data_IF_158460728170
#
_entry.id   IF_158460728170
#
_cell.length_a   1.000
_cell.length_b   1.000
_cell.length_c   1.000
_cell.angle_alpha   90.00
_cell.angle_beta   90.00
_cell.angle_gamma   90.00
#
_symmetry.space_group_name_H-M   'P 1'
#
loop_
_entity.id
_entity.type
_entity.pdbx_description
1 polymer ?
#
# COMPACT_ATOMS: atom_id res chain seq x y z
N UNK A 1 9.39 -4.64 -2.01
CA UNK A 1 10.34 -5.81 -1.62
C UNK A 1 9.87 -6.87 -0.33
N UNK A 2 8.98 -6.56 0.75
CA UNK A 2 8.78 -7.11 1.79
C UNK A 2 7.92 -8.59 0.89
N UNK A 3 7.10 -8.07 -0.30
CA UNK A 3 6.21 -9.81 -0.35
C UNK A 3 7.34 -10.42 -1.08
N UNK A 4 8.18 -9.72 -1.96
CA UNK A 4 9.09 -10.86 -2.51
C UNK A 4 10.23 -11.98 -1.98
N UNK A 5 10.41 -10.84 -0.26
CA UNK A 5 11.56 -11.95 0.60
C UNK A 5 10.71 -12.77 1.06
N UNK A 6 9.83 -12.32 1.82
CA UNK A 6 8.35 -13.80 2.43
C UNK A 6 8.55 -14.85 1.50
N UNK A 7 7.90 -14.38 0.60
CA UNK A 7 7.55 -15.68 -0.55
C UNK A 7 8.66 -16.49 -0.85
N UNK A 8 9.91 -15.73 -1.02
CA UNK A 8 10.90 -16.46 -1.49
C UNK A 8 11.74 -17.32 -0.11
N UNK A 9 11.54 -16.37 1.14
CA UNK A 9 11.86 -17.55 2.01
C UNK A 9 10.94 -18.63 2.10
N UNK A 10 10.14 -18.46 2.26
CA UNK A 10 9.03 -19.80 2.14
C UNK A 10 9.27 -20.98 1.11
N UNK A 11 9.47 -20.53 -0.42
CA UNK A 11 9.77 -21.51 -1.31
C UNK A 11 11.07 -22.29 -1.09
N UNK A 12 12.32 -21.52 -0.11
CA UNK A 12 13.19 -21.67 0.07
C UNK A 12 13.51 -23.21 1.01
N UNK A 13 12.51 -22.72 1.80
CA UNK A 13 12.03 -23.98 2.74
C UNK A 13 11.42 -25.58 2.32
N UNK A 14 10.86 -24.77 1.58
CA UNK A 14 10.41 -26.03 0.78
C UNK A 14 10.82 -26.53 -0.55
N UNK A 15 12.58 -26.35 -0.97
CA UNK A 15 13.57 -26.44 -1.40
C UNK A 15 12.97 -26.22 -2.68
N UNK A 16 12.22 -25.06 -3.33
CA UNK A 16 12.09 -24.72 -4.11
C UNK A 16 13.48 -23.41 -4.88
N UNK A 17 13.75 -23.89 -5.94
CA UNK A 17 14.86 -22.37 -6.22
C UNK A 17 14.12 -21.20 -6.97
N UNK A 18 13.96 -19.72 -6.29
CA UNK A 18 13.50 -18.93 -6.35
C UNK A 18 14.54 -17.53 -6.52
N UNK A 19 14.55 -16.83 -7.65
CA UNK A 19 15.16 -15.18 -7.86
C UNK A 19 14.13 -14.38 -7.82
N UNK A 20 14.99 -13.88 -6.77
CA UNK A 20 14.15 -12.32 -6.62
C UNK A 20 14.83 -11.34 -7.93
N UNK A 21 14.41 -10.28 -8.29
CA UNK A 21 14.91 -9.25 -9.21
C UNK A 21 13.89 -7.64 -8.46
N UNK A 22 14.79 -6.93 -8.07
CA UNK A 22 14.72 -5.71 -8.09
C UNK A 22 15.67 -4.36 -8.75
N UNK A 23 14.48 -3.66 -9.14
CA UNK A 23 15.57 -2.83 -10.08
C UNK A 23 15.98 -1.39 -9.37
N UNK A 24 15.95 -1.43 -7.88
CA UNK A 24 16.69 -0.65 -7.30
C UNK A 24 17.83 -1.14 -6.53
N UNK A 25 18.85 -0.21 -6.77
CA UNK A 25 20.46 -0.84 -6.40
C UNK A 25 20.57 -1.69 -4.90
N UNK A 26 20.06 -1.29 -4.13
CA UNK A 26 19.90 -1.76 -2.82
C UNK A 26 18.72 -2.48 -2.44
N UNK A 27 18.56 -3.52 -1.31
CA UNK A 27 17.65 -4.02 -1.01
C UNK A 27 17.16 -3.11 0.27
N UNK A 28 16.20 -3.12 0.28
CA UNK A 28 14.84 -2.04 0.88
C UNK A 28 15.15 -0.67 0.27
N UNK A 29 15.53 -0.43 -0.98
CA UNK A 29 15.57 0.92 -1.52
C UNK A 29 13.75 1.86 -1.51
N UNK A 30 13.23 0.50 -1.73
CA UNK A 30 12.01 1.04 -2.17
C UNK A 30 11.38 1.62 -0.58
N UNK A 31 12.14 1.31 0.36
CA UNK A 31 11.64 2.01 1.65
C UNK A 31 12.42 3.12 2.21
N UNK A 32 13.52 3.11 1.73
CA UNK A 32 14.29 4.54 1.94
C UNK A 32 13.93 5.64 0.79
N UNK A 33 13.57 5.33 -0.14
CA UNK A 33 13.08 6.52 -1.09
C UNK A 33 11.83 6.72 -0.97
N UNK A 34 11.10 6.21 0.07
CA UNK A 34 9.62 7.26 0.80
C UNK A 34 10.55 8.54 1.47
N UNK A 35 9.48 9.14 1.48
CA UNK A 35 9.00 10.42 2.17
C UNK A 35 9.61 10.33 3.80
N UNK A 36 10.62 11.08 4.53
CA UNK A 36 11.30 11.20 5.37
C UNK A 36 10.64 10.64 6.53
N UNK A 37 9.29 11.75 6.84
CA UNK A 37 8.50 10.83 7.80
C UNK A 37 7.76 9.82 8.05
N UNK A 38 8.05 8.73 7.18
CA UNK A 38 7.23 7.59 6.73
C UNK A 38 7.47 6.34 7.92
N UNK A 39 6.43 6.16 9.08
CA UNK A 39 6.35 5.28 10.05
C UNK A 39 5.46 4.21 9.58
N UNK A 40 5.05 2.94 10.03
CA UNK A 40 4.69 1.78 9.76
C UNK A 40 3.31 2.11 10.94
N UNK A 41 2.20 2.09 10.59
CA UNK A 41 0.82 2.33 11.24
C UNK A 41 0.72 1.01 11.86
N UNK A 42 1.07 0.03 11.65
CA UNK A 42 0.68 -1.22 12.79
C UNK A 42 1.99 -1.35 13.64
N UNK A 43 1.57 -2.19 14.42
CA UNK A 43 2.26 -1.90 15.85
C UNK A 43 3.64 -3.31 15.65
N UNK A 44 4.50 -3.25 16.05
CA UNK A 44 5.96 -4.36 15.65
C UNK A 44 5.39 -5.45 16.21
N UNK A 45 4.66 -6.22 16.65
CA UNK A 45 4.21 -7.65 17.00
C UNK A 45 3.56 -7.89 16.13
N UNK A 46 2.36 -6.97 15.42
CA UNK A 46 1.86 -7.33 14.51
C UNK A 46 2.71 -7.89 12.97
N UNK A 47 3.94 -6.93 12.48
CA UNK A 47 4.33 -6.67 11.52
C UNK A 47 5.84 -8.01 11.37
N UNK A 48 5.81 -8.63 11.84
CA UNK A 48 7.06 -9.86 12.05
C UNK A 48 7.17 -10.48 11.14
N UNK A 49 8.75 -10.88 10.64
CA UNK A 49 8.40 -11.57 9.23
C UNK A 49 8.41 -12.93 9.34
N UNK A 50 8.48 -13.59 8.18
CA UNK A 50 8.08 -15.54 8.40
C UNK A 50 9.54 -15.60 8.65
N UNK A 51 9.94 -16.42 10.04
CA UNK A 51 11.10 -17.48 10.47
C UNK A 51 12.13 -16.14 10.82
N UNK A 52 12.14 -15.26 10.77
CA UNK A 52 12.92 -14.16 11.89
C UNK A 52 12.35 -12.38 12.03
N UNK A 53 11.23 -13.07 13.41
CA UNK A 53 10.80 -11.96 14.25
C UNK A 53 12.08 -10.71 14.43
N UNK A 54 11.15 -9.54 14.43
CA UNK A 54 11.75 -7.85 14.68
C UNK A 54 12.80 -8.16 16.20
N UNK A 55 13.65 -7.88 16.83
CA UNK A 55 14.12 -7.43 17.87
C UNK A 55 12.90 -7.22 19.10
N UNK A 56 13.03 -7.57 19.56
CA UNK A 56 12.20 -7.05 21.37
C UNK A 56 12.00 -5.50 21.24
N UNK A 57 13.54 -4.97 21.27
CA UNK A 57 13.32 -3.49 21.78
C UNK A 57 13.40 -2.80 20.46
N UNK A 58 12.85 -3.09 19.34
CA UNK A 58 12.44 -2.20 18.41
C UNK A 58 11.17 -0.98 19.16
N UNK A 59 11.32 -0.18 17.88
CA UNK A 59 9.79 0.67 18.93
C UNK A 59 8.65 0.16 18.15
N UNK A 60 7.53 0.74 18.40
CA UNK A 60 6.36 -0.01 18.71
C UNK A 60 5.74 0.17 17.38
N UNK A 61 6.04 1.36 16.30
CA UNK A 61 5.96 1.44 15.26
C UNK A 61 7.19 1.64 14.49
N UNK A 62 7.18 0.98 13.32
CA UNK A 62 8.72 0.94 12.94
C UNK A 62 9.07 2.48 11.89
N UNK A 63 9.97 2.73 11.85
CA UNK A 63 10.86 4.14 10.90
C UNK A 63 10.99 3.10 9.26
N UNK A 64 10.90 3.86 8.22
CA UNK A 64 11.27 3.38 7.22
C UNK A 64 12.03 2.93 6.95
N UNK A 65 13.15 3.44 7.35
CA UNK A 65 14.85 3.49 7.41
C UNK A 65 15.31 2.12 8.18
N UNK A 66 14.66 1.91 9.22
CA UNK A 66 15.26 0.72 9.85
C UNK A 66 14.39 -0.49 9.63
N UNK A 67 13.20 -0.14 9.01
CA UNK A 67 12.52 -1.31 8.19
C UNK A 67 13.22 -2.04 6.95
N UNK A 68 13.58 -0.49 6.30
CA UNK A 68 14.85 -1.16 4.75
C UNK A 68 15.87 -1.83 4.77
N UNK A 69 16.91 -1.51 6.67
CA UNK A 69 18.19 -2.29 6.69
C UNK A 69 17.59 -2.83 7.82
N UNK A 70 16.59 -3.43 8.01
CA UNK A 70 15.96 -5.13 8.24
C UNK A 70 15.79 -6.24 7.27
N UNK A 71 15.32 -5.35 6.02
CA UNK A 71 15.46 -6.17 4.99
C UNK A 71 16.57 -6.75 4.22
N UNK A 72 17.26 -6.05 4.22
CA UNK A 72 18.89 -6.62 4.03
C UNK A 72 19.25 -7.57 4.89
N UNK A 73 19.54 -7.36 6.53
CA UNK A 73 19.48 -8.41 6.97
C UNK A 73 18.98 -10.08 6.69
N UNK A 74 17.20 -9.53 6.91
CA UNK A 74 16.63 -10.57 5.99
C UNK A 74 17.00 -11.01 4.68
N UNK A 75 17.79 -10.63 3.63
CA UNK A 75 17.89 -11.37 2.55
C UNK A 75 19.30 -12.38 3.00
N UNK A 76 20.18 -11.65 3.99
CA UNK A 76 21.87 -12.27 4.00
C UNK A 76 21.25 -13.22 4.61
N UNK A 77 20.67 -13.23 5.87
CA UNK A 77 20.68 -14.02 6.86
C UNK A 77 19.42 -15.14 5.97
N UNK A 78 18.60 -15.22 5.71
CA UNK A 78 18.14 -16.22 5.03
C UNK A 78 18.59 -16.54 3.52
N UNK A 79 19.57 -16.40 2.92
CA UNK A 79 20.11 -16.65 1.83
C UNK A 79 19.56 -16.75 0.65
N UNK A 80 18.90 -15.44 0.21
CA UNK A 80 17.80 -15.43 -0.53
C UNK A 80 18.59 -15.14 -2.44
N UNK A 81 18.17 -15.70 -3.28
CA UNK A 81 18.46 -15.44 -4.20
C UNK A 81 18.18 -14.25 -4.94
N UNK A 82 19.01 -13.19 -4.99
CA UNK A 82 18.33 -11.98 -4.93
C UNK A 82 19.46 -10.60 -5.99
N UNK A 83 18.92 -10.67 -7.38
CA UNK A 83 19.61 -9.73 -8.10
C UNK A 83 18.95 -8.12 -7.99
N UNK A 84 19.89 -7.74 -7.01
CA UNK A 84 19.41 -5.60 -7.08
C UNK A 84 19.70 -4.98 -8.87
N UNK A 85 19.69 -3.91 -9.24
CA UNK A 85 19.75 -3.49 -10.30
C UNK A 85 19.13 -3.66 -11.77
N UNK A 86 18.28 -4.97 -11.25
CA UNK A 86 17.33 -5.33 -12.42
C UNK A 86 16.08 -5.33 -12.59
N UNK A 87 15.69 -4.89 -13.95
CA UNK A 87 13.87 -4.69 -13.89
C UNK A 87 13.89 -5.94 -14.76
N UNK A 88 12.54 -6.13 -14.37
CA UNK A 88 11.77 -7.07 -15.14
C UNK A 88 10.91 -6.26 -16.08
N UNK A 89 11.25 -6.74 -17.48
CA UNK A 89 10.62 -5.84 -18.66
C UNK A 89 9.27 -6.29 -19.10
N UNK A 90 9.06 -7.67 -18.66
CA UNK A 90 7.30 -8.42 -19.19
C UNK A 90 7.95 -9.79 -19.48
N UNK A 91 6.77 -10.55 -20.44
CA UNK A 91 6.79 -11.44 -20.79
C UNK A 91 5.66 -12.38 -21.40
N UNK A 92 5.79 -13.40 -22.09
CA UNK A 92 4.92 -14.15 -22.63
C UNK A 92 4.41 -15.76 -21.50
N UNK A 93 3.79 -16.27 -21.68
CA UNK A 93 3.54 -17.56 -20.83
C UNK A 93 3.17 -18.42 -22.53
N UNK A 94 3.91 -19.87 -22.46
CA UNK A 94 3.54 -20.83 -23.57
C UNK A 94 2.85 -21.89 -22.87
N UNK A 95 1.40 -21.66 -23.40
CA UNK A 95 0.49 -22.87 -22.46
C UNK A 95 1.13 -24.03 -23.13
N UNK A 96 1.60 -24.35 -24.77
CA UNK A 96 2.22 -25.90 -24.46
C UNK A 96 3.09 -26.42 -23.50
N UNK A 97 4.25 -25.48 -23.63
CA UNK A 97 4.99 -26.00 -22.70
C UNK A 97 5.30 -25.77 -21.28
N UNK A 98 3.79 -25.14 -20.96
CA UNK A 98 3.69 -24.65 -19.52
C UNK A 98 4.73 -23.68 -18.87
N UNK A 99 5.17 -23.04 -19.79
CA UNK A 99 6.37 -22.09 -19.04
C UNK A 99 5.82 -20.49 -19.25
N UNK A 100 6.77 -19.78 -18.82
CA UNK A 100 6.90 -18.58 -19.46
C UNK A 100 8.11 -17.88 -19.58
N UNK A 101 8.37 -17.23 -20.73
CA UNK A 101 9.52 -16.50 -21.28
C UNK A 101 9.35 -15.08 -20.68
N UNK A 102 10.53 -14.57 -19.88
CA UNK A 102 10.23 -13.31 -19.08
C UNK A 102 11.91 -12.67 -19.62
N UNK A 103 11.85 -11.30 -19.86
CA UNK A 103 12.86 -10.65 -19.98
C UNK A 103 13.31 -9.57 -18.80
N UNK A 104 15.01 -9.67 -18.46
CA UNK A 104 14.99 -8.90 -17.35
C UNK A 104 16.03 -7.83 -17.78
N UNK A 105 16.16 -6.56 -17.50
CA UNK A 105 17.25 -5.47 -17.85
C UNK A 105 18.17 -5.48 -16.39
N UNK A 106 19.49 -6.07 -16.73
CA UNK A 106 20.53 -5.45 -16.28
C UNK A 106 21.21 -4.20 -16.01
N UNK A 107 21.63 -3.88 -14.65
CA UNK A 107 21.94 -2.35 -14.61
C UNK A 107 22.91 -1.87 -15.64
N UNK A 108 23.73 -2.86 -15.90
CA UNK A 108 24.75 -2.43 -17.28
C UNK A 108 24.30 -2.14 -18.23
N UNK A 109 22.63 -2.07 -18.28
CA UNK A 109 21.86 -2.05 -20.15
C UNK A 109 21.60 -3.58 -20.72
N UNK A 110 22.42 -4.64 -20.07
CA UNK A 110 22.17 -5.73 -20.80
C UNK A 110 21.07 -6.62 -20.57
N UNK A 111 20.39 -7.48 -21.73
CA UNK A 111 19.07 -8.12 -21.10
C UNK A 111 19.45 -9.27 -21.21
N UNK A 112 18.73 -10.51 -20.34
CA UNK A 112 18.96 -11.82 -19.90
C UNK A 112 17.23 -12.15 -20.09
N UNK A 113 16.82 -13.55 -21.41
CA UNK A 113 15.82 -14.27 -21.18
C UNK A 113 15.95 -15.17 -20.24
N UNK A 114 14.90 -15.74 -19.70
CA UNK A 114 14.38 -16.88 -18.33
C UNK A 114 13.39 -17.47 -19.00
N UNK A 115 13.27 -18.54 -18.24
CA UNK A 115 12.10 -19.35 -18.28
C UNK A 115 11.67 -20.34 -17.33
N UNK A 116 11.23 -19.20 -16.33
CA UNK A 116 10.64 -20.16 -15.33
C UNK A 116 9.26 -20.60 -15.58
N UNK A 117 8.74 -21.46 -14.89
CA UNK A 117 7.47 -21.85 -14.28
C UNK A 117 6.46 -21.23 -13.45
N UNK A 118 7.12 -20.69 -12.73
CA UNK A 118 6.30 -19.34 -11.96
C UNK A 118 6.43 -17.97 -12.14
N UNK A 119 5.65 -17.28 -12.27
CA UNK A 119 5.93 -15.71 -12.08
C UNK A 119 5.15 -15.37 -10.74
N UNK A 120 5.97 -14.56 -9.89
CA UNK A 120 5.32 -14.30 -8.87
C UNK A 120 5.53 -12.56 -8.56
N UNK A 121 4.07 -11.85 -8.99
CA UNK A 121 3.63 -10.65 -9.25
C UNK A 121 4.23 -10.20 -7.71
N UNK A 122 5.41 -9.36 -7.02
CA UNK A 122 5.68 -8.97 -5.97
C UNK A 122 5.71 -7.50 -5.33
N UNK A 123 5.09 -6.39 -5.95
CA UNK A 123 4.85 -5.32 -6.48
C UNK A 123 3.94 -4.85 -5.92
N UNK A 124 3.58 -5.08 -4.80
CA UNK A 124 2.37 -4.21 -3.94
C UNK A 124 1.45 -3.36 -4.93
N UNK A 125 0.99 -2.91 -4.11
CA UNK A 125 -0.42 -2.13 -4.44
C UNK A 125 -0.28 -0.96 -4.79
N UNK A 126 0.87 -0.23 -4.83
CA UNK A 126 1.62 1.01 -5.33
C UNK A 126 2.85 1.19 -6.12
N UNK A 127 1.98 0.11 -7.18
CA UNK A 127 3.07 0.21 -8.49
C UNK A 127 2.62 1.33 -9.37
N UNK A 128 1.52 1.84 -9.59
CA UNK A 128 1.92 2.96 -10.98
C UNK A 128 0.97 3.77 -10.22
N UNK A 129 1.55 5.14 -9.91
CA UNK A 129 1.14 6.43 -9.65
C UNK A 129 -0.29 6.77 -9.98
N UNK A 130 -1.28 7.34 -9.57
CA UNK A 130 -2.59 7.60 -10.47
C UNK A 130 -2.15 9.26 -10.18
N UNK A 131 -2.02 9.66 -11.97
CA UNK A 131 -2.24 11.04 -12.24
C UNK A 131 -3.50 11.54 -13.15
N UNK A 132 -4.31 11.97 -12.17
CA UNK A 132 -5.93 12.35 -12.95
C UNK A 132 -5.76 13.63 -13.20
N UNK A 133 -6.45 13.96 -14.97
CA UNK A 133 -6.24 14.84 -15.62
C UNK A 133 -7.29 15.71 -14.99
N UNK A 134 -6.76 16.79 -14.22
CA UNK A 134 -7.31 17.86 -13.59
C UNK A 134 -7.39 19.24 -14.17
N UNK A 135 -8.52 19.88 -14.55
CA UNK A 135 -8.90 21.03 -15.34
C UNK A 135 -7.64 21.74 -15.36
N UNK A 136 -6.96 22.44 -15.80
CA UNK A 136 -6.14 23.54 -15.59
C UNK A 136 -5.02 23.43 -14.73
N UNK A 137 -4.68 22.16 -13.97
CA UNK A 137 -3.79 21.65 -13.38
C UNK A 137 -2.52 21.81 -14.07
N UNK A 138 -1.88 22.29 -15.61
CA UNK A 138 -0.99 22.33 -16.24
C UNK A 138 -0.61 23.65 -16.37
N UNK A 139 -1.39 24.75 -15.79
CA UNK A 139 -1.25 26.20 -16.05
C UNK A 139 -0.71 26.63 -14.77
N UNK A 140 -0.43 25.85 -13.88
CA UNK A 140 0.08 26.24 -12.79
C UNK A 140 1.61 26.26 -12.86
N UNK A 141 1.75 27.70 -12.22
CA UNK A 141 3.39 28.13 -12.44
C UNK A 141 4.04 27.18 -11.37
N UNK A 142 3.74 26.81 -10.19
CA UNK A 142 4.69 26.15 -9.71
C UNK A 142 5.29 24.87 -9.40
N UNK A 143 5.70 24.13 -8.69
CA UNK A 143 5.61 22.64 -8.32
C UNK A 143 4.60 21.71 -8.16
N UNK A 144 4.44 20.67 -9.07
CA UNK A 144 3.48 19.69 -8.98
C UNK A 144 4.30 18.22 -9.08
N UNK A 145 3.53 18.08 -7.81
CA UNK A 145 3.93 16.25 -7.95
C UNK A 145 3.11 15.37 -7.46
N UNK A 146 3.35 13.88 -7.37
CA UNK A 146 2.94 13.16 -6.84
C UNK A 146 3.36 12.69 -5.70
N UNK A 147 2.61 12.36 -4.29
CA UNK A 147 2.96 11.67 -3.13
C UNK A 147 3.98 10.79 -3.33
N UNK A 148 4.22 10.15 -4.44
CA UNK A 148 5.65 8.94 -4.55
C UNK A 148 6.78 10.01 -4.80
N UNK A 149 6.71 10.81 -5.34
CA UNK A 149 7.71 11.88 -5.05
C UNK A 149 8.26 13.50 -4.51
N UNK A 150 7.18 12.77 -3.41
CA UNK A 150 7.48 13.92 -2.24
C UNK A 150 8.52 13.71 -1.42
N UNK A 151 9.64 14.10 -0.56
CA UNK A 151 10.85 13.66 -0.22
C UNK A 151 10.55 14.37 1.76
N UNK A 152 10.45 15.46 1.79
CA UNK A 152 10.59 16.54 2.99
C UNK A 152 9.59 17.52 3.14
N UNK A 153 9.43 17.46 4.26
CA UNK A 153 8.72 18.99 4.29
C UNK A 153 9.82 20.22 4.40
N UNK A 154 11.06 20.25 5.02
CA UNK A 154 12.05 21.42 4.85
C UNK A 154 12.49 21.91 3.59
N UNK A 155 11.89 21.42 2.85
CA UNK A 155 12.52 21.89 1.20
C UNK A 155 11.23 23.03 0.75
N UNK A 156 10.14 23.04 1.76
CA UNK A 156 9.45 23.81 1.38
C UNK A 156 8.57 25.30 2.36
N UNK A 157 9.58 25.04 3.56
CA UNK A 157 9.40 26.06 5.04
C UNK A 157 9.15 27.40 3.83
N UNK A 158 8.32 28.04 4.79
CA UNK A 158 7.40 29.58 4.40
C UNK A 158 6.96 29.53 3.19
N UNK A 159 6.75 28.58 2.55
CA UNK A 159 6.15 27.93 1.33
C UNK A 159 4.22 27.65 1.22
N UNK A 160 3.66 27.98 0.51
CA UNK A 160 2.29 27.57 0.30
C UNK A 160 2.39 26.02 0.01
N UNK A 161 1.05 25.23 0.35
CA UNK A 161 1.44 24.43 -0.18
C UNK A 161 -0.51 23.64 -0.23
N UNK A 162 -0.53 23.04 -1.46
CA UNK A 162 -2.08 22.05 -2.17
C UNK A 162 -1.66 21.05 -1.32
N UNK A 163 -2.33 20.41 -0.56
CA UNK A 163 -2.16 18.42 -0.89
C UNK A 163 -3.64 18.14 -1.01
N UNK A 164 -3.96 17.47 -2.43
CA UNK A 164 -4.97 16.81 -2.86
C UNK A 164 -4.99 15.25 -2.57
N UNK A 165 -5.90 15.08 -2.23
CA UNK A 165 -6.25 13.55 -1.37
C UNK A 165 -6.11 13.62 -0.07
N UNK A 166 -7.02 12.67 0.36
CA UNK A 166 -6.76 13.05 2.47
C UNK A 166 -6.57 11.09 3.01
N UNK A 167 -6.42 10.67 2.50
CA UNK A 167 -5.52 9.18 2.65
C UNK A 167 -4.50 9.42 3.63
N UNK A 168 -3.63 7.91 4.57
CA UNK A 168 -2.64 8.28 4.33
C UNK A 168 -1.11 9.06 4.28
N UNK A 169 -1.17 9.23 2.81
CA UNK A 169 0.31 10.08 2.02
C UNK A 169 -0.46 11.63 2.00
N UNK A 170 -1.74 11.86 2.17
CA UNK A 170 -2.09 13.34 1.87
C UNK A 170 -2.09 14.08 3.32
N UNK A 171 -2.34 12.87 4.12
CA UNK A 171 -2.53 13.67 5.67
C UNK A 171 -0.78 13.43 6.66
N UNK A 172 0.27 12.32 5.96
CA UNK A 172 1.24 12.42 6.46
C UNK A 172 2.04 13.69 6.15
N UNK A 173 2.11 13.87 4.39
CA UNK A 173 2.94 15.05 3.63
C UNK A 173 1.88 16.34 4.51
N UNK A 174 0.68 16.45 4.57
CA UNK A 174 0.29 17.56 5.09
C UNK A 174 0.75 18.30 6.55
N UNK A 175 1.06 16.87 7.15
CA UNK A 175 1.87 17.37 8.64
C UNK A 175 3.03 17.76 8.52
N UNK A 176 3.83 16.90 7.58
CA UNK A 176 5.04 17.19 7.43
C UNK A 176 5.61 18.54 7.00
N UNK A 177 4.76 18.80 5.85
CA UNK A 177 4.78 20.61 5.59
C UNK A 177 4.75 21.09 6.18
N UNK A 178 3.61 21.20 7.21
CA UNK A 178 3.02 22.19 8.27
C UNK A 178 3.75 22.13 9.63
N UNK A 179 4.98 20.74 9.78
CA UNK A 179 6.09 21.19 10.76
C UNK A 179 6.85 21.42 10.55
N UNK A 180 7.19 21.52 9.53
CA UNK A 180 8.19 22.00 8.78
C UNK A 180 8.28 23.76 8.16
N UNK A 181 7.22 24.22 8.61
CA UNK A 181 6.48 25.38 8.46
C UNK A 181 6.24 26.17 7.47
N UNK A 182 5.58 25.09 6.48
CA UNK A 182 4.54 25.85 5.74
C UNK A 182 3.34 25.76 5.68
N UNK A 183 2.52 26.85 5.14
CA UNK A 183 1.35 26.75 4.90
C UNK A 183 0.09 25.79 3.94
N UNK A 184 -0.46 24.74 5.04
CA UNK A 184 -0.68 24.07 4.25
C UNK A 184 -2.63 24.18 4.03
N UNK A 185 -2.77 23.60 2.89
CA UNK A 185 -4.36 23.66 2.35
C UNK A 185 -4.52 22.12 2.07
N UNK A 186 -5.29 21.18 2.92
CA UNK A 186 -5.84 19.91 2.52
C UNK A 186 -6.87 19.71 1.63
N UNK A 187 -7.04 19.20 0.50
CA UNK A 187 -8.17 19.51 -0.53
C UNK A 187 -8.87 18.00 -0.57
N UNK A 188 -9.88 17.80 0.37
CA UNK A 188 -10.63 16.54 0.27
C UNK A 188 -11.66 16.49 -1.03
N UNK A 189 -11.24 14.90 -1.70
CA UNK A 189 -12.15 14.82 -2.81
C UNK A 189 -13.62 13.84 -2.52
N UNK A 190 -13.29 12.87 -1.59
CA UNK A 190 -13.89 12.21 -1.73
C UNK A 190 -13.96 11.87 0.52
N UNK A 191 -15.28 11.30 0.83
CA UNK A 191 -15.10 10.71 2.33
C UNK A 191 -14.10 9.74 2.57
N UNK A 192 -13.35 10.54 3.63
CA UNK A 192 -11.99 9.31 4.40
C UNK A 192 -12.90 8.75 5.45
N UNK A 193 -12.46 7.63 5.92
CA UNK A 193 -12.41 7.14 7.50
C UNK A 193 -11.04 7.76 8.62
N UNK A 194 -11.26 8.64 9.42
CA UNK A 194 -10.37 8.83 10.18
C UNK A 194 -10.84 8.35 11.48
N UNK A 195 -8.99 7.08 11.78
CA UNK A 195 -9.60 7.17 13.29
C UNK A 195 -8.01 7.30 14.10
N UNK A 196 -8.12 7.21 15.21
CA UNK A 196 -6.76 7.33 16.12
C UNK A 196 -5.71 6.42 15.72
N UNK A 197 -4.42 6.46 15.84
CA UNK A 197 -3.73 5.18 15.45
C UNK A 197 -4.24 4.42 16.86
N UNK A 198 -3.93 5.09 17.88
CA UNK A 198 -4.11 4.33 19.38
C UNK A 198 -5.63 5.41 20.56
N UNK A 199 -6.01 4.44 20.54
CA UNK A 199 -6.60 3.06 20.81
C UNK A 199 -7.28 2.42 19.56
N UNK A 200 -8.06 3.47 18.93
CA UNK A 200 -9.07 2.79 17.78
C UNK A 200 -8.80 1.72 16.95
N UNK A 201 -7.93 2.15 16.37
CA UNK A 201 -7.08 1.78 14.85
C UNK A 201 -6.26 0.09 15.59
N UNK A 202 -6.28 0.09 16.74
CA UNK A 202 -5.44 -1.03 17.15
C UNK A 202 -6.28 -1.97 17.66
N UNK A 203 -7.79 -1.80 17.90
CA UNK A 203 -8.72 -2.73 18.39
C UNK A 203 -8.79 -4.16 17.41
N UNK A 204 -8.39 -3.72 15.77
CA UNK A 204 -8.04 -5.09 15.26
C UNK A 204 -7.21 -5.93 15.28
N UNK A 205 -6.31 -5.33 16.08
CA UNK A 205 -4.84 -5.77 16.50
C UNK A 205 -4.75 -6.95 17.77
N UNK A 206 -5.73 -6.14 18.91
CA UNK A 206 -5.86 -6.91 20.13
C UNK A 206 -5.10 -8.12 20.20
N UNK A 207 -5.80 -8.89 19.67
CA UNK A 207 -5.30 -10.38 19.85
C UNK A 207 -3.67 -10.65 19.31
N UNK A 208 -2.99 -10.07 19.00
CA UNK A 208 -1.62 -9.78 18.55
C UNK A 208 -0.88 -9.10 20.45
N UNK A 209 -1.42 -8.76 21.32
CA UNK A 209 -1.11 -8.34 22.74
C UNK A 209 -0.81 -9.53 23.92
N UNK A 210 -1.51 -10.56 23.33
CA UNK A 210 -1.27 -12.16 24.03
C UNK A 210 -1.05 -13.03 23.18
N UNK A 211 -0.85 -14.15 24.19
CA UNK A 211 -0.30 -15.31 23.47
C UNK A 211 0.53 -15.25 22.22
N UNK A 212 0.94 -16.75 21.36
CA UNK A 212 1.66 -16.54 20.19
C UNK A 212 1.33 -15.75 18.83
N UNK A 213 2.32 -15.60 18.18
CA UNK A 213 2.50 -15.16 16.58
C UNK A 213 1.68 -15.94 16.05
N UNK A 214 2.15 -17.56 15.81
CA UNK A 214 1.16 -18.67 14.96
C UNK A 214 -0.19 -18.65 15.31
N UNK A 215 -0.56 -18.64 16.67
CA UNK A 215 -1.49 -18.67 17.58
C UNK A 215 -2.74 -17.32 17.01
N UNK A 216 -1.99 -16.28 17.20
CA UNK A 216 -3.14 -15.06 16.33
C UNK A 216 -2.70 -14.74 14.96
N UNK A 217 -1.69 -15.21 14.16
CA UNK A 217 -2.11 -15.02 12.71
C UNK A 217 -3.34 -16.12 12.61
N UNK A 218 -3.68 -17.78 13.00
CA UNK A 218 -3.98 -18.65 12.87
C UNK A 218 -5.68 -18.14 13.58
N UNK A 219 -6.20 -16.90 14.71
CA UNK A 219 -7.55 -16.82 14.80
C UNK A 219 -7.72 -15.53 14.18
N UNK A 220 -6.64 -14.71 13.63
CA UNK A 220 -6.74 -13.58 12.62
C UNK A 220 -7.42 -14.25 11.54
N UNK A 221 -7.54 -15.33 10.71
CA UNK A 221 -7.39 -16.10 9.84
C UNK A 221 -8.70 -16.70 9.46
N UNK A 222 -8.99 -17.64 10.88
CA UNK A 222 -9.79 -18.41 11.04
C UNK A 222 -11.20 -17.89 10.72
N UNK A 223 -11.45 -16.63 10.95
CA UNK A 223 -12.64 -16.10 10.90
C UNK A 223 -13.46 -15.74 9.42
N UNK A 224 -14.82 -16.58 9.60
CA UNK A 224 -15.55 -16.65 7.80
C UNK A 224 -15.90 -14.90 7.61
N UNK A 225 -16.09 -14.69 6.49
CA UNK A 225 -15.97 -13.11 6.29
C UNK A 225 -17.20 -12.31 6.62
N UNK A 226 -18.62 -13.18 6.81
CA UNK A 226 -19.31 -12.65 7.51
C UNK A 226 -19.42 -12.09 8.89
N UNK A 227 -18.61 -13.06 9.61
CA UNK A 227 -18.79 -12.56 10.55
C UNK A 227 -17.30 -11.49 10.83
N UNK A 228 -16.30 -11.94 10.52
CA UNK A 228 -15.70 -10.43 10.62
C UNK A 228 -16.20 -9.06 9.86
N UNK A 229 -16.84 -9.22 9.15
CA UNK A 229 -17.78 -7.95 8.76
C UNK A 229 -18.71 -7.92 10.37
N UNK A 230 -19.65 -8.60 10.71
CA UNK A 230 -20.22 -8.33 12.25
C UNK A 230 -19.29 -7.63 13.36
N UNK A 231 -18.06 -8.14 13.43
CA UNK A 231 -17.18 -8.38 14.72
C UNK A 231 -16.22 -6.20 14.02
N UNK A 232 -16.28 -6.50 12.47
CA UNK A 232 -15.58 -4.97 12.43
C UNK A 232 -16.61 -3.73 12.33
N UNK A 233 -18.14 -3.77 12.36
CA UNK A 233 -18.62 -3.46 12.65
C UNK A 233 -19.17 -2.78 14.07
N UNK A 234 -19.18 -3.72 14.60
CA UNK A 234 -18.92 -2.94 16.54
C UNK A 234 -17.68 -2.44 16.71
N UNK A 235 -16.30 -3.20 15.98
CA UNK A 235 -15.28 -2.21 16.26
C UNK A 235 -15.15 -0.58 16.31
N UNK A 236 -16.19 -0.59 14.95
CA UNK A 236 -16.05 0.63 13.74
C UNK A 236 -17.14 1.33 15.00
N UNK A 237 -17.75 0.84 15.61
CA UNK A 237 -19.03 1.95 16.22
C UNK A 237 -17.69 2.23 17.51
N UNK A 238 -17.15 1.32 18.28
CA UNK A 238 -16.19 1.19 19.28
C UNK A 238 -15.05 2.65 19.23
N UNK A 239 -14.40 2.62 18.04
CA UNK A 239 -13.76 3.51 17.36
C UNK A 239 -14.16 4.82 17.23
N UNK A 240 -15.78 5.14 16.98
CA UNK A 240 -16.09 6.08 16.65
C UNK A 240 -16.27 7.08 18.21
N UNK A 241 -16.85 6.23 18.85
CA UNK A 241 -17.41 6.58 20.70
C UNK A 241 -15.72 7.06 21.60
N UNK A 242 -14.54 6.15 20.82
CA UNK A 242 -12.65 6.77 21.58
C UNK A 242 -12.74 7.99 20.56
N UNK A 243 -12.60 8.16 19.61
CA UNK A 243 -12.52 9.19 18.59
C UNK A 243 -13.20 10.80 18.34
N UNK A 244 -14.63 10.37 19.41
CA UNK A 244 -15.62 11.35 18.69
C UNK A 244 -15.30 13.02 19.26
N UNK A 245 -14.70 13.47 20.06
CA UNK A 245 -13.64 14.50 20.11
C UNK A 245 -13.22 15.45 19.00
N UNK A 246 -12.35 14.13 18.35
CA UNK A 246 -11.41 14.47 16.66
C UNK A 246 -12.68 14.49 15.56
N UNK A 247 -13.57 13.11 15.59
CA UNK A 247 -14.47 13.31 14.13
C UNK A 247 -15.77 14.62 14.48
N UNK A 248 -15.71 14.81 15.76
CA UNK A 248 -16.39 16.27 15.85
C UNK A 248 -15.88 17.37 14.85
N UNK A 249 -14.41 17.68 16.14
CA UNK A 249 -13.76 18.81 15.68
C UNK A 249 -13.66 18.64 13.84
N UNK A 250 -13.07 17.75 12.96
CA UNK A 250 -13.34 17.48 12.03
C UNK A 250 -14.85 17.85 10.65
N UNK A 251 -15.64 17.20 11.48
CA UNK A 251 -16.83 17.60 11.02
C UNK A 251 -17.22 18.61 10.87
N UNK A 252 -17.35 19.98 12.15
CA UNK A 252 -17.38 21.44 12.45
C UNK A 252 -16.12 22.13 11.29
N UNK A 253 -15.34 21.58 10.63
CA UNK A 253 -14.19 21.84 9.56
C UNK A 253 -14.90 21.88 8.42
N UNK A 254 -15.91 21.33 7.84
CA UNK A 254 -16.80 20.64 6.79
C UNK A 254 -15.73 19.26 6.48
N UNK A 255 -14.75 18.22 6.76
CA UNK A 255 -14.94 17.38 6.44
C UNK A 255 -15.61 16.17 6.22
N UNK A 256 -15.22 15.78 5.23
CA UNK A 256 -16.88 14.80 5.28
C UNK A 256 -15.68 12.87 5.46
N UNK A 257 -16.49 12.51 6.63
CA UNK A 257 -16.78 11.21 7.00
C UNK A 257 -16.97 10.04 6.30
N UNK A 258 -16.54 8.85 6.31
CA UNK A 258 -17.04 7.98 6.24
C UNK A 258 -16.50 6.71 6.86
N UNK A 259 -17.24 6.04 7.36
CA UNK A 259 -17.01 4.77 7.85
C UNK A 259 -16.80 3.53 7.43
N UNK A 260 -16.77 3.46 5.83
CA UNK A 260 -16.89 2.10 5.35
C UNK A 260 -18.15 1.52 4.94
N UNK A 261 -18.62 0.37 4.05
CA UNK A 261 -19.88 0.10 3.18
C UNK A 261 -20.20 -0.75 4.66
N UNK A 262 -21.63 -0.46 5.00
CA UNK A 262 -22.44 -1.08 6.01
C UNK A 262 -21.44 -0.82 7.48
N UNK A 263 -20.52 0.20 7.58
CA UNK A 263 -20.40 0.97 9.07
C UNK A 263 -18.89 -0.07 9.67
N UNK A 264 -18.14 -0.91 7.92
CA UNK A 264 -17.25 -2.14 8.32
C UNK A 264 -16.21 -1.63 8.57
N UNK A 265 -15.87 -0.21 8.73
CA UNK A 265 -14.25 0.50 9.16
C UNK A 265 -13.32 0.39 8.44
N UNK A 266 -11.90 0.80 8.53
CA UNK A 266 -10.93 1.06 7.88
C UNK A 266 -10.71 -0.19 7.27
N UNK A 267 -10.54 -1.86 7.57
CA UNK A 267 -10.09 -2.58 7.54
C UNK A 267 -10.87 -3.63 5.90
N UNK A 268 -11.96 -2.81 5.94
CA UNK A 268 -12.93 -3.32 5.37
C UNK A 268 -12.14 -2.76 3.93
N UNK A 269 -12.34 -1.38 3.86
CA UNK A 269 -11.77 -0.33 3.11
C UNK A 269 -10.48 -0.89 2.73
N UNK A 270 -9.55 -0.94 3.63
CA UNK A 270 -8.44 -1.59 2.93
C UNK A 270 -8.41 -2.91 1.85
N UNK A 271 -9.18 -3.60 2.64
CA UNK A 271 -9.36 -4.82 1.46
C UNK A 271 -10.42 -5.07 0.60
N UNK A 272 -11.16 -3.82 0.46
CA UNK A 272 -11.82 -3.92 -0.45
C UNK A 272 -11.33 -2.69 -2.03
N UNK A 273 -10.54 -1.53 -1.40
CA UNK A 273 -10.25 -0.38 -2.37
C UNK A 273 -8.69 -0.14 -2.13
N UNK A 274 -7.94 -0.55 -1.36
CA UNK A 274 -6.59 -0.56 -0.74
C UNK A 274 -6.40 0.73 -0.24
N UNK A 275 -7.42 1.94 0.06
CA UNK A 275 -6.91 3.02 0.74
C UNK A 275 -8.82 3.49 1.50
N UNK A 276 -9.00 4.90 1.63
CA UNK A 276 -9.80 5.84 1.42
C UNK A 276 -10.22 5.81 3.34
N UNK A 277 -8.92 5.64 3.89
CA UNK A 277 -8.82 5.92 5.35
C UNK A 277 -7.45 6.63 5.87
N UNK A 278 -7.08 6.78 6.79
CA UNK A 278 -6.37 7.60 7.38
C UNK A 278 -6.23 7.49 8.81
N UNK A 279 -5.08 6.79 9.53
CA UNK A 279 -4.76 6.58 10.69
C UNK A 279 -4.02 7.78 11.33
N UNK A 280 -4.95 8.60 12.47
CA UNK A 280 -4.37 9.55 12.95
C UNK A 280 -3.54 9.63 13.96
N UNK A 281 -2.32 10.69 13.38
CA UNK A 281 -1.11 11.04 14.20
C UNK A 281 -0.29 11.90 14.44
N UNK A 282 -1.79 12.89 14.16
CA UNK A 282 -1.75 14.39 14.26
C UNK A 282 -2.40 15.03 13.95
N UNK A 283 -2.16 14.88 11.87
CA UNK A 283 -2.93 15.86 10.74
C UNK A 283 -4.23 16.20 10.83
N UNK A 284 -4.76 15.24 11.32
CA UNK A 284 -6.26 15.58 11.70
C UNK A 284 -6.44 16.59 12.83
N UNK A 285 -5.71 16.47 13.85
CA UNK A 285 -5.96 17.79 14.89
C UNK A 285 -5.49 18.58 14.00
N UNK A 286 -4.13 18.97 13.54
CA UNK A 286 -3.97 20.17 12.46
C UNK A 286 -5.30 20.56 11.51
N UNK A 287 -6.00 20.05 11.16
CA UNK A 287 -7.03 19.96 10.38
C UNK A 287 -8.84 20.97 11.13
N UNK A 288 -8.57 19.85 12.66
CA UNK A 288 -9.39 20.44 13.33
C UNK A 288 -9.69 21.49 13.85
N UNK A 289 -8.26 21.71 14.25
CA UNK A 289 -7.90 23.21 14.90
C UNK A 289 -7.94 24.16 13.94
N UNK A 290 -7.64 23.82 12.85
CA UNK A 290 -7.97 24.86 11.54
C UNK A 290 -6.14 24.90 11.60
N UNK A 291 -5.06 24.65 11.72
CA UNK A 291 -3.97 25.09 11.62
C UNK A 291 -3.64 24.20 10.36
N UNK A 292 -4.17 23.76 10.00
CA UNK A 292 -4.51 23.03 8.34
C UNK A 292 -5.49 23.36 7.70
N UNK A 293 -5.52 24.30 6.35
CA UNK A 293 -6.87 24.91 6.22
C UNK A 293 -7.12 23.43 5.17
N UNK A 294 -8.85 23.39 5.32
CA UNK A 294 -9.42 22.00 4.62
C UNK A 294 -10.17 22.75 3.37
N UNK A 295 -10.43 22.29 2.10
CA UNK A 295 -10.74 22.85 1.13
C UNK A 295 -11.74 21.64 0.54
N UNK A 296 -12.95 21.47 -0.48
CA UNK A 296 -12.64 20.29 -1.01
C UNK A 296 -13.29 20.66 -2.39
N UNK A 297 -13.05 19.33 -2.85
CA UNK A 297 -12.70 19.36 -4.56
C UNK A 297 -13.16 20.00 -5.30
N UNK A 298 -14.79 19.63 -4.61
CA UNK A 298 -16.11 20.12 -5.54
C UNK A 298 -16.23 21.66 -5.65
N UNK A 299 -15.16 22.11 -4.74
CA UNK A 299 -15.37 23.99 -4.72
C UNK A 299 -14.70 24.59 -5.70
N UNK A 300 -13.24 23.36 -5.71
CA UNK A 300 -12.70 23.93 -7.12
C UNK A 300 -12.69 23.92 -8.73
N UNK A 301 -13.13 25.63 -8.70
CA UNK A 301 -13.66 25.10 -10.36
C UNK A 301 -12.27 25.15 -11.22
N UNK A 302 -11.50 25.90 -10.99
CA UNK A 302 -10.17 25.18 -12.34
C UNK A 302 -8.53 25.56 -11.25
N UNK A 303 -7.74 25.28 -11.79
CA UNK A 303 -6.25 25.25 -11.60
C UNK A 303 -5.64 26.79 -12.28
N UNK A 304 -5.31 28.04 -11.86
CA UNK A 304 -4.67 28.86 -12.38
C UNK A 304 -3.09 29.23 -12.07
N UNK A 305 -2.30 29.64 -12.73
CA UNK A 305 -0.76 29.62 -12.30
C UNK A 305 -0.53 30.59 -11.37
N UNK A 306 -1.29 30.97 -10.15
CA UNK A 306 -1.24 31.22 -8.94
C UNK A 306 -1.56 30.00 -7.88
N UNK A 307 -2.23 29.23 -8.33
CA UNK A 307 -2.86 28.14 -7.40
C UNK A 307 -4.47 27.73 -8.08
N UNK A 308 -5.23 27.23 -6.97
CA UNK A 308 -6.82 26.65 -6.96
C UNK A 308 -7.51 27.80 -7.11
N UNK A 309 -8.82 27.76 -8.07
CA UNK A 309 -9.65 28.94 -8.02
C UNK A 309 -10.29 28.22 -7.76
N UNK A 310 -11.36 28.79 -6.98
CA UNK A 310 -12.56 28.32 -6.39
C UNK A 310 -13.95 28.65 -7.14
N UNK A 311 -15.29 28.32 -7.06
CA UNK A 311 -16.50 28.53 -7.32
C UNK A 311 -16.83 29.91 -7.40
N UNK A 312 -16.54 30.09 -5.90
CA UNK A 312 -17.03 31.55 -5.39
C UNK A 312 -15.58 32.66 -5.96
N UNK A 313 -14.87 32.54 -6.90
CA UNK A 313 -13.95 33.49 -7.62
C UNK A 313 -12.81 33.51 -6.60
N UNK A 314 -12.98 33.22 -5.52
CA UNK A 314 -11.38 33.49 -4.53
C UNK A 314 -10.81 31.97 -5.04
N UNK A 315 -9.02 32.55 -5.06
CA UNK A 315 -8.10 31.64 -5.29
C UNK A 315 -7.13 31.57 -4.27
N UNK A 316 -6.93 29.92 -3.65
CA UNK A 316 -6.12 29.27 -2.78
C UNK A 316 -4.93 29.35 -3.49
N UNK A 317 -3.91 30.46 -3.19
CA UNK A 317 -2.20 30.41 -3.38
C UNK A 317 -1.98 29.13 -3.33
N UNK A 318 -0.74 28.77 -3.94
CA UNK A 318 0.44 27.39 -3.53
C UNK A 318 1.42 27.77 -4.53
N UNK A 319 2.44 27.17 -3.98
CA UNK A 319 3.84 27.26 -4.56
C UNK A 319 4.12 25.84 -5.19
N UNK A 320 3.60 25.34 -4.36
CA UNK A 320 3.38 23.30 -4.01
C UNK A 320 1.78 22.55 -4.40
N UNK A 321 2.12 22.26 -5.59
CA UNK A 321 0.85 21.00 -5.22
C UNK A 321 1.14 19.49 -5.12
N UNK A 322 1.00 19.10 -4.31
CA UNK A 322 0.77 17.79 -3.83
C UNK A 322 -0.16 16.74 -4.40
N UNK A 323 -0.11 15.49 -5.52
CA UNK A 323 -1.08 14.82 -5.88
C UNK A 323 -0.95 13.28 -5.05
N UNK A 324 -1.99 13.45 -3.77
CA UNK A 324 -2.17 12.58 -2.79
C UNK A 324 -3.02 11.45 -3.20
N UNK A 325 -3.14 10.92 -5.06
CA UNK A 325 -4.26 10.30 -5.36
C UNK A 325 -3.94 8.84 -5.53
N UNK A 326 -3.42 8.32 -4.82
CA UNK A 326 -3.41 7.01 -4.87
C UNK A 326 -2.62 6.51 -6.34
N UNK A 327 -3.12 5.35 -6.01
CA UNK A 327 -2.08 4.14 -7.68
C UNK A 327 -2.77 3.68 -8.02
N UNK A 328 -3.19 3.16 -9.83
CA UNK A 328 -3.57 2.54 -10.16
C UNK A 328 -3.56 1.02 -9.85
N UNK A 329 -4.96 0.24 -10.25
CA UNK A 329 -4.98 -1.04 -9.73
C UNK A 329 -3.63 -2.07 -10.39
N UNK A 330 -3.55 -3.38 -10.03
CA UNK A 330 -2.28 -3.87 -10.48
C UNK A 330 -2.48 -4.21 -11.97
N UNK A 331 -3.98 -4.68 -12.49
CA UNK A 331 -3.70 -5.13 -13.53
C UNK A 331 -3.83 -3.97 -14.43
N UNK A 332 -3.47 -3.03 -14.55
CA UNK A 332 -2.46 -1.90 -15.27
C UNK A 332 -1.38 -2.33 -15.22
N UNK A 333 -0.61 -3.05 -14.34
CA UNK A 333 0.67 -3.16 -14.31
C UNK A 333 0.53 -4.61 -15.18
N UNK A 334 -0.29 -5.51 -14.83
CA UNK A 334 -0.24 -6.81 -15.82
C UNK A 334 -0.30 -6.26 -17.42
N UNK A 335 -1.36 -5.34 -17.75
CA UNK A 335 -1.24 -5.11 -19.10
C UNK A 335 -0.41 -4.72 -19.65
N UNK A 336 0.78 -4.10 -19.18
CA UNK A 336 1.78 -3.07 -18.63
C UNK A 336 3.26 -4.30 -19.52
N UNK A 337 3.43 -5.20 -18.58
CA UNK A 337 4.33 -6.34 -18.32
C UNK A 337 3.95 -7.51 -19.79
N UNK A 338 2.21 -7.73 -19.78
CA UNK A 338 2.21 -8.91 -20.37
C UNK A 338 1.38 -8.67 -21.73
N UNK A 339 0.94 -7.54 -21.70
CA UNK A 339 0.00 -7.10 -22.86
C UNK A 339 -1.66 -7.24 -22.27
N UNK A 340 -2.75 -6.92 -23.42
CA UNK A 340 -4.22 -6.79 -22.29
C UNK A 340 -4.74 -7.91 -22.55
N UNK A 341 -4.57 -8.96 -23.16
CA UNK A 341 -5.10 -10.10 -23.28
C UNK A 341 -4.74 -10.62 -21.89
N UNK A 342 -3.80 -10.69 -21.37
CA UNK A 342 -3.16 -10.95 -20.74
C UNK A 342 -3.98 -10.49 -19.07
N UNK A 343 -4.03 -9.35 -19.62
CA UNK A 343 -5.16 -8.87 -18.08
C UNK A 343 -6.51 -8.94 -18.46
N UNK A 344 -6.50 -8.87 -19.48
CA UNK A 344 -8.41 -9.68 -19.28
C UNK A 344 -8.43 -11.09 -18.53
N UNK A 345 -7.46 -11.90 -19.42
CA UNK A 345 -7.38 -13.53 -18.74
C UNK A 345 -7.40 -13.06 -17.57
N UNK A 346 -6.48 -12.37 -16.49
CA UNK A 346 -6.06 -12.49 -14.94
C UNK A 346 -7.50 -11.95 -14.44
N UNK A 347 -8.46 -10.56 -14.98
CA UNK A 347 -9.35 -10.34 -14.54
C UNK A 347 -8.88 -9.45 -13.28
N UNK A 348 -10.00 -8.82 -12.26
CA UNK A 348 -9.70 -8.08 -11.15
C UNK A 348 -8.46 -8.54 -10.72
N UNK A 349 -7.94 -8.17 -9.36
CA UNK A 349 -7.03 -8.04 -8.55
C UNK A 349 -7.61 -7.55 -7.21
N UNK A 350 -7.10 -7.64 -6.35
CA UNK A 350 -7.79 -7.33 -5.09
C UNK A 350 -9.06 -7.12 -4.70
N UNK A 351 -9.41 -6.80 -3.61
CA UNK A 351 -10.93 -7.19 -2.97
C UNK A 351 -11.33 -8.77 -2.86
N UNK A 352 -12.54 -8.68 -2.98
CA UNK A 352 -13.00 -10.08 -2.82
C UNK A 352 -13.64 -10.82 -4.24
N UNK A 353 -13.73 -12.10 -4.24
CA UNK A 353 -13.90 -12.86 -5.27
C UNK A 353 -15.52 -13.31 -4.96
N UNK A 354 -16.00 -14.21 -5.26
CA UNK A 354 -17.34 -14.73 -5.85
C UNK A 354 -17.33 -15.40 -4.42
N UNK A 355 -16.38 -16.42 -4.24
CA UNK A 355 -16.34 -17.44 -3.08
C UNK A 355 -15.43 -16.57 -2.00
N UNK A 356 -15.83 -15.39 -1.83
CA UNK A 356 -15.31 -14.61 -0.36
C UNK A 356 -13.82 -14.36 -0.45
N UNK A 357 -13.14 -15.06 -0.77
CA UNK A 357 -11.59 -15.19 -1.12
C UNK A 357 -10.94 -13.70 -1.38
N UNK A 358 -10.12 -13.73 -1.35
CA UNK A 358 -9.24 -12.13 -1.93
C UNK A 358 -8.57 -12.63 -3.46
N UNK A 359 -9.37 -11.76 -4.14
CA UNK A 359 -9.17 -12.18 -5.56
C UNK A 359 -8.07 -11.91 -5.99
N UNK A 360 -7.79 -12.95 -6.72
CA UNK A 360 -6.49 -13.34 -7.45
C UNK A 360 -5.16 -12.86 -7.01
N UNK A 361 -4.98 -12.98 -5.40
CA UNK A 361 -4.17 -12.92 -4.25
C UNK A 361 -3.80 -13.60 -3.23
N UNK A 362 -2.96 -14.28 -3.53
CA UNK A 362 -2.18 -15.41 -2.53
C UNK A 362 -2.68 -16.70 -3.13
N UNK A 363 -3.33 -16.78 -4.27
CA UNK A 363 -4.17 -18.29 -4.86
C UNK A 363 -3.69 -17.86 -5.93
N UNK A 364 -4.22 -19.32 -7.16
CA UNK A 364 -4.44 -19.71 -7.83
C UNK A 364 -4.92 -18.52 -9.30
N UNK A 365 -4.56 -18.20 -10.15
CA UNK A 365 -4.95 -16.97 -10.75
C UNK A 365 -5.70 -17.74 -12.13
N UNK A 366 -6.74 -17.09 -12.98
CA UNK A 366 -6.73 -17.93 -14.38
C UNK A 366 -5.68 -17.85 -15.32
N UNK A 367 -4.34 -17.14 -15.08
CA UNK A 367 -3.38 -17.68 -15.80
C UNK A 367 -2.69 -18.57 -15.49
N UNK A 368 -2.26 -19.81 -15.35
CA UNK A 368 -1.35 -20.39 -15.18
C UNK A 368 0.11 -19.82 -14.49
N UNK A 369 0.64 -20.05 -13.59
CA UNK A 369 1.85 -19.78 -13.61
C UNK A 369 2.62 -18.54 -13.09
N UNK A 370 1.10 -17.52 -12.79
CA UNK A 370 0.83 -16.09 -12.07
C UNK A 370 0.51 -16.18 -11.24
N UNK A 371 1.14 -15.57 -10.06
CA UNK A 371 0.57 -14.76 -8.79
C UNK A 371 0.58 -13.66 -8.57
N UNK A 372 0.40 -13.74 -7.66
CA UNK A 372 0.20 -11.72 -6.53
C UNK A 372 0.14 -11.74 -5.24
N UNK A 373 1.04 -11.58 -4.95
CA UNK A 373 1.40 -11.12 -3.34
C UNK A 373 1.53 -9.76 -3.32
N UNK A 374 0.60 -9.15 -2.16
CA UNK A 374 0.79 -7.63 -1.92
C UNK A 374 0.17 -7.59 -0.41
N UNK A 375 -0.15 -6.43 0.40
CA UNK A 375 -0.91 -6.22 1.24
C UNK A 375 -0.11 -5.24 2.41
N UNK A 376 -0.38 -6.45 4.03
CA UNK A 376 0.29 -5.89 4.80
C UNK A 376 1.26 -6.81 5.40
N UNK A 377 2.91 -6.03 6.09
CA UNK A 377 3.35 -7.20 6.81
C UNK A 377 2.96 -8.83 7.31
N UNK A 378 1.88 -8.29 7.91
CA UNK A 378 1.19 -9.47 8.83
C UNK A 378 0.85 -10.23 7.27
N UNK A 379 -0.35 -10.04 6.29
CA UNK A 379 -0.70 -10.14 5.08
C UNK A 379 0.37 -11.21 4.18
N UNK A 380 1.22 -10.53 4.05
CA UNK A 380 2.26 -11.21 3.84
C UNK A 380 2.68 -12.75 4.25
N UNK A 381 2.90 -12.66 5.67
CA UNK A 381 3.63 -13.41 6.49
C UNK A 381 2.70 -14.83 6.56
N UNK A 382 1.74 -14.52 6.50
CA UNK A 382 0.32 -15.24 6.99
C UNK A 382 0.04 -16.18 5.56
N UNK A 383 -0.06 -15.27 4.53
CA UNK A 383 -0.99 -15.71 3.12
C UNK A 383 0.59 -16.07 2.49
N UNK A 384 1.72 -15.81 2.68
CA UNK A 384 3.14 -16.43 1.62
C UNK A 384 2.91 -18.12 1.89
N UNK A 385 2.51 -18.60 3.03
CA UNK A 385 2.79 -19.99 3.57
C UNK A 385 1.85 -20.75 2.64
N UNK A 386 0.66 -20.00 2.56
CA UNK A 386 -0.69 -21.12 1.67
C UNK A 386 0.00 -20.56 0.39
N UNK A 387 0.63 -19.83 -0.25
CA UNK A 387 0.86 -19.75 -1.67
C UNK A 387 1.84 -20.53 -1.80
N UNK A 388 2.98 -20.65 -1.16
CA UNK A 388 4.40 -21.37 -1.35
C UNK A 388 3.88 -23.27 -1.10
N UNK A 389 2.96 -22.90 -0.46
CA UNK A 389 2.60 -24.71 -0.57
C UNK A 389 1.75 -24.92 -1.81
N UNK A 390 0.95 -24.02 -2.18
CA UNK A 390 0.14 -24.02 -3.49
C UNK A 390 1.34 -24.38 -4.76
N UNK A 391 2.12 -23.72 -4.82
CA UNK A 391 3.11 -23.83 -5.74
C UNK A 391 4.22 -25.31 -5.48
N UNK A 392 4.56 -25.07 -4.09
CA UNK A 392 5.06 -26.71 -4.14
C UNK A 392 3.80 -27.57 -4.41
N UNK A 393 2.97 -27.89 -4.02
CA UNK A 393 1.98 -28.62 -4.82
C UNK A 393 1.36 -29.18 -6.61
N UNK A 394 1.75 -28.18 -6.86
CA UNK A 394 2.27 -27.96 -8.67
C UNK A 394 3.32 -28.54 -8.89
N UNK A 395 4.35 -28.08 -8.33
CA UNK A 395 5.77 -29.03 -8.77
C UNK A 395 5.75 -30.25 -8.54
N UNK A 396 5.37 -30.50 -7.14
CA UNK A 396 5.35 -32.22 -7.29
C UNK A 396 4.27 -32.75 -7.77
N UNK A 397 3.47 -32.46 -8.41
CA UNK A 397 2.20 -33.41 -9.55
C UNK A 397 1.17 -33.27 -8.75
N UNK A 398 1.15 -32.90 -7.17
CA UNK A 398 -0.12 -33.18 -6.74
C UNK A 398 -1.19 -32.33 -6.66
N UNK A 399 -0.95 -31.32 -7.60
CA UNK A 399 -1.94 -30.59 -7.71
C UNK A 399 -2.00 -29.95 -9.89
N UNK A 400 -2.82 -29.70 -10.48
CA UNK A 400 -2.85 -29.90 -12.15
C UNK A 400 -2.69 -28.14 -11.90
N UNK A 401 -1.24 -28.04 -12.66
CA UNK A 401 -1.12 -26.66 -13.30
C UNK A 401 -2.21 -25.53 -13.77
N UNK A 402 -3.39 -26.27 -14.28
CA UNK A 402 -4.83 -25.10 -14.81
C UNK A 402 -5.58 -25.16 -13.82
N UNK A 403 -6.61 -24.27 -13.45
CA UNK A 403 -7.59 -24.69 -12.71
C UNK A 403 -8.71 -24.70 -13.05
#
# INVERSE_FOLDING_TARGET
MLFRSAIAARLKQLKIDALIVDREARVGDNWRKRYHALTLHNQVQVNHLPYMPFPPNWPTYIPKDKLANWFESYVDAMELNFWTGTEFLGGSYDDAQGRWTVELRRADGTTRTMQPRHVVMATGVSGIPNLPDIPGLKNFSGKVMHSSRYEDGESWTGKRALVIGTGNSGHDIAQDLHSSGAAVTLVQRSPTLVTNIEPSAQLAYAAYNEGSLEDNDLIATSMPLTLAKRSHVLMTEQSKELDKPLLDGLARRGFKLDFGDGGTGWQFKYLTRGGGYYFNVGCSDLVASGAVALKQFSDIETFVSEGARLKNGETVEADLIVLATGYRPQEELVKKLFGEAMAQRVGPIWGFGDGQELRNMYTRTPQPGLWFIAGSLAQCRINSRYLALQIKAIEASLLPRDV
#
